data_IF_655995830301
#
_entry.id   IF_655995830301
#
_cell.length_a   1.000
_cell.length_b   1.000
_cell.length_c   1.000
_cell.angle_alpha   90.00
_cell.angle_beta   90.00
_cell.angle_gamma   90.00
#
_symmetry.space_group_name_H-M   'P 1'
#
loop_
_entity.id
_entity.type
_entity.pdbx_description
1 polymer ?
#
# COMPACT_ATOMS: atom_id res chain seq x y z
N UNK A 1 -11.17 13.90 -17.31
CA UNK A 1 -12.00 13.23 -16.61
C UNK A 1 -14.13 13.50 -16.74
N UNK A 2 -13.93 14.66 -15.60
CA UNK A 2 -15.24 15.17 -15.98
C UNK A 2 -15.93 15.57 -17.12
N UNK A 3 -15.12 16.38 -18.50
CA UNK A 3 -15.78 16.41 -19.54
C UNK A 3 -16.28 14.91 -20.48
N UNK A 4 -15.61 13.97 -19.85
CA UNK A 4 -16.23 12.47 -20.54
C UNK A 4 -17.48 12.18 -19.70
N UNK A 5 -18.12 12.90 -18.62
CA UNK A 5 -19.06 12.33 -17.95
C UNK A 5 -20.27 13.10 -18.84
N UNK A 6 -20.15 14.20 -19.47
CA UNK A 6 -21.18 14.72 -19.79
C UNK A 6 -22.18 14.23 -20.63
N UNK A 7 -23.44 14.76 -21.18
CA UNK A 7 -24.41 13.66 -21.13
C UNK A 7 -23.88 13.23 -23.03
N UNK A 8 -23.61 14.42 -23.84
CA UNK A 8 -23.12 14.08 -25.04
C UNK A 8 -22.07 13.05 -25.36
N UNK A 9 -20.72 13.49 -24.30
CA UNK A 9 -19.30 12.89 -24.44
C UNK A 9 -19.63 11.24 -23.82
N UNK A 10 -20.42 11.33 -22.85
CA UNK A 10 -20.96 9.52 -22.51
C UNK A 10 -21.58 8.95 -23.45
N UNK A 11 -22.29 9.70 -24.17
CA UNK A 11 -23.34 9.20 -25.14
C UNK A 11 -22.16 8.57 -26.37
N UNK A 12 -21.64 9.18 -26.58
CA UNK A 12 -20.49 8.89 -27.48
C UNK A 12 -19.22 8.07 -27.23
N UNK A 13 -19.20 7.74 -25.94
CA UNK A 13 -18.40 6.86 -25.33
C UNK A 13 -19.15 5.35 -25.49
N UNK A 14 -20.62 5.65 -25.23
CA UNK A 14 -20.94 4.23 -25.20
C UNK A 14 -21.05 3.52 -26.38
N UNK A 15 -21.02 3.69 -27.95
CA UNK A 15 -21.16 3.40 -29.17
C UNK A 15 -19.66 2.62 -29.06
N UNK A 16 -18.24 3.24 -28.37
CA UNK A 16 -17.40 2.81 -28.44
C UNK A 16 -16.89 1.50 -27.16
N UNK A 17 -17.17 1.72 -26.12
CA UNK A 17 -16.95 0.75 -24.96
C UNK A 17 -17.74 1.25 -23.87
N UNK A 18 -17.60 -0.31 -23.62
CA UNK A 18 -18.59 -0.71 -21.95
C UNK A 18 -18.35 0.67 -20.65
N UNK A 19 -16.47 1.02 -20.64
CA UNK A 19 -16.03 1.37 -19.66
C UNK A 19 -16.70 2.89 -19.60
N UNK A 20 -16.78 3.87 -18.29
CA UNK A 20 -17.08 4.82 -17.28
C UNK A 20 -16.19 5.22 -17.07
N UNK A 21 -15.97 7.25 -17.62
CA UNK A 21 -15.24 7.59 -16.34
C UNK A 21 -15.22 7.63 -15.05
N UNK A 22 -14.28 7.22 -14.78
CA UNK A 22 -13.88 7.52 -13.20
C UNK A 22 -13.24 8.68 -12.74
N UNK A 23 -14.21 9.84 -11.68
CA UNK A 23 -13.66 11.03 -11.20
C UNK A 23 -13.00 10.58 -9.73
N UNK A 24 -11.97 11.65 -9.10
CA UNK A 24 -11.08 11.60 -8.33
C UNK A 24 -12.62 11.72 -7.29
N UNK A 25 -12.28 11.16 -5.86
CA UNK A 25 -13.08 11.27 -4.59
C UNK A 25 -11.83 11.33 -3.29
N UNK A 26 -12.49 12.67 -2.81
CA UNK A 26 -11.44 12.95 -1.74
C UNK A 26 -11.44 12.49 -0.76
N UNK A 27 -12.42 12.02 -0.05
CA UNK A 27 -12.89 10.90 0.80
C UNK A 27 -12.49 9.84 0.48
N UNK A 28 -12.63 9.28 -0.67
CA UNK A 28 -12.14 7.61 -1.53
C UNK A 28 -10.64 7.48 -1.37
N UNK A 29 -10.34 6.78 -0.30
CA UNK A 29 -8.59 6.25 -0.94
C UNK A 29 -8.69 5.89 -2.48
N UNK A 30 -7.47 5.86 -3.08
CA UNK A 30 -7.32 5.16 -3.78
C UNK A 30 -7.74 6.06 -5.25
N UNK A 31 -8.72 6.80 -5.12
CA UNK A 31 -9.79 7.49 -6.23
C UNK A 31 -8.62 7.87 -7.50
N UNK A 32 -7.67 8.81 -6.90
CA UNK A 32 -6.65 9.03 -7.94
C UNK A 32 -5.91 7.99 -8.48
N UNK A 33 -5.82 7.16 -8.28
CA UNK A 33 -4.86 5.86 -8.74
C UNK A 33 -6.55 5.32 -9.77
N UNK A 34 -7.57 4.99 -9.30
CA UNK A 34 -8.35 4.81 -10.42
C UNK A 34 -8.58 5.52 -11.00
N UNK A 35 -8.67 6.85 -11.01
CA UNK A 35 -9.35 7.76 -11.73
C UNK A 35 -8.21 7.88 -13.37
N UNK A 36 -6.53 7.53 -12.94
CA UNK A 36 -5.77 7.71 -13.70
C UNK A 36 -5.79 6.49 -14.29
N UNK A 37 -5.91 5.49 -13.94
CA UNK A 37 -5.75 4.14 -14.58
C UNK A 37 -6.82 3.90 -15.75
N UNK A 38 -7.52 4.54 -15.30
CA UNK A 38 -9.17 4.49 -16.32
C UNK A 38 -9.10 5.45 -16.84
N UNK A 39 -8.78 6.48 -16.85
CA UNK A 39 -8.06 7.65 -18.34
C UNK A 39 -7.20 7.20 -19.08
N UNK A 40 -6.17 6.12 -19.12
CA UNK A 40 -5.20 5.22 -19.93
C UNK A 40 -5.83 4.31 -20.86
N UNK A 41 -6.84 3.94 -19.80
CA UNK A 41 -8.00 2.50 -20.31
C UNK A 41 -9.10 3.40 -21.46
N UNK A 42 -9.03 4.57 -21.15
CA UNK A 42 -10.48 5.26 -22.18
C UNK A 42 -9.61 6.23 -23.65
N UNK A 43 -8.06 6.08 -23.11
CA UNK A 43 -7.39 6.85 -23.82
C UNK A 43 -7.63 6.62 -25.91
N UNK A 44 -7.64 5.30 -26.25
CA UNK A 44 -7.82 4.70 -27.10
C UNK A 44 -9.15 4.88 -27.82
N UNK A 45 -10.62 4.94 -26.93
CA UNK A 45 -11.78 5.49 -27.54
C UNK A 45 -12.27 7.00 -27.53
N UNK A 46 -11.09 7.73 -26.93
CA UNK A 46 -11.78 9.38 -27.42
C UNK A 46 -11.02 9.89 -28.66
N UNK A 47 -12.08 10.26 -29.08
CA UNK A 47 -11.83 11.33 -30.37
C UNK A 47 -10.48 12.27 -29.89
N UNK A 48 -9.55 12.64 -30.30
CA UNK A 48 -8.87 13.37 -30.14
C UNK A 48 -9.29 14.89 -31.37
N UNK A 49 -9.59 14.73 -32.40
CA UNK A 49 -9.67 15.53 -32.94
C UNK A 49 -11.11 16.18 -32.66
N UNK A 50 -11.78 16.09 -31.91
CA UNK A 50 -13.23 16.57 -31.20
C UNK A 50 -13.03 17.92 -30.43
N UNK A 51 -13.08 19.27 -31.31
CA UNK A 51 -12.86 20.17 -30.46
C UNK A 51 -13.24 20.49 -29.08
N UNK A 52 -14.96 19.91 -28.70
CA UNK A 52 -14.98 19.68 -27.37
C UNK A 52 -14.41 19.13 -26.62
N UNK A 53 -13.46 18.35 -26.92
CA UNK A 53 -12.57 17.95 -26.41
C UNK A 53 -10.92 17.97 -25.92
N UNK A 54 -10.31 18.33 -26.91
CA UNK A 54 -9.26 19.10 -27.57
C UNK A 54 -8.45 19.61 -26.25
N UNK A 55 -9.18 20.72 -25.50
CA UNK A 55 -8.88 21.54 -25.00
C UNK A 55 -8.68 20.76 -23.75
N UNK A 56 -8.90 19.55 -23.49
CA UNK A 56 -9.03 18.75 -21.81
C UNK A 56 -8.11 17.42 -22.40
N UNK A 57 -7.67 17.74 -23.41
CA UNK A 57 -7.04 15.62 -23.59
C UNK A 57 -5.71 16.37 -23.01
N UNK A 58 -4.62 16.01 -22.16
CA UNK A 58 -3.25 16.16 -22.06
C UNK A 58 -2.36 15.95 -23.51
N UNK A 59 -1.28 16.57 -23.48
CA UNK A 59 -0.64 16.97 -24.65
C UNK A 59 0.11 15.17 -24.19
N UNK A 60 1.24 15.34 -25.45
CA UNK A 60 1.74 13.79 -24.90
C UNK A 60 2.49 14.12 -24.35
N UNK A 61 3.16 14.85 -23.69
CA UNK A 61 4.56 15.25 -22.96
C UNK A 61 3.64 14.74 -21.56
N UNK A 62 2.24 15.37 -20.97
CA UNK A 62 2.01 15.38 -20.15
C UNK A 62 1.32 14.19 -19.48
N UNK A 63 1.02 13.44 -20.66
CA UNK A 63 0.89 12.06 -20.93
C UNK A 63 1.69 11.06 -20.30
N UNK A 64 3.06 11.18 -21.06
CA UNK A 64 4.25 10.69 -20.35
C UNK A 64 4.64 10.81 -18.79
N UNK A 65 4.48 11.79 -18.57
CA UNK A 65 4.46 12.33 -16.79
C UNK A 65 3.21 11.45 -15.97
N UNK A 66 2.08 11.90 -16.46
CA UNK A 66 0.94 11.22 -15.65
C UNK A 66 1.25 9.25 -15.75
N UNK A 67 1.80 8.97 -16.98
CA UNK A 67 1.90 7.56 -16.55
C UNK A 67 2.93 6.93 -15.60
N UNK A 68 4.12 7.57 -15.58
CA UNK A 68 4.80 7.88 -14.67
C UNK A 68 4.79 7.89 -13.05
N UNK A 69 3.55 8.70 -12.77
CA UNK A 69 2.89 8.73 -11.72
C UNK A 69 2.16 7.94 -11.55
N UNK A 70 1.36 7.25 -12.64
CA UNK A 70 0.57 6.33 -12.31
C UNK A 70 1.63 4.96 -11.60
N UNK A 71 2.37 4.57 -12.22
CA UNK A 71 3.47 4.04 -11.73
C UNK A 71 3.50 3.93 -10.31
N UNK A 72 4.29 5.11 -9.82
CA UNK A 72 4.16 5.35 -8.35
C UNK A 72 3.00 5.24 -7.72
N UNK A 73 1.59 5.26 -8.28
CA UNK A 73 0.20 5.68 -7.66
C UNK A 73 0.20 4.16 -7.48
N UNK A 74 0.48 3.10 -8.63
CA UNK A 74 0.42 2.07 -8.52
C UNK A 74 0.92 0.75 -7.41
N UNK A 75 2.30 1.20 -7.16
CA UNK A 75 2.96 0.84 -6.17
C UNK A 75 2.32 1.24 -4.54
N UNK A 76 2.06 2.40 -4.51
CA UNK A 76 1.43 2.82 -3.25
C UNK A 76 0.25 2.17 -2.68
N UNK A 77 -0.69 2.24 -4.41
CA UNK A 77 -2.15 1.44 -4.00
C UNK A 77 -1.68 -0.29 -3.55
N UNK A 78 -0.91 -0.59 -4.24
CA UNK A 78 -0.68 -2.10 -3.77
C UNK A 78 0.14 -2.57 -2.60
N UNK A 79 1.23 -1.52 -2.01
CA UNK A 79 1.67 -1.71 -0.50
C UNK A 79 -0.16 -1.02 0.43
N UNK A 80 -0.76 -0.23 -0.08
CA UNK A 80 -1.76 0.14 0.84
C UNK A 80 -2.89 -0.77 1.24
N UNK A 81 -2.98 -1.77 -0.08
CA UNK A 81 -3.90 -2.61 0.21
C UNK A 81 -3.33 -3.92 1.30
N UNK A 82 -2.15 -4.31 0.59
CA UNK A 82 -1.81 -5.30 1.78
C UNK A 82 -1.68 -4.88 3.06
N UNK A 83 -1.31 -3.71 3.51
CA UNK A 83 -1.20 -3.33 4.34
C UNK A 83 -2.45 -3.41 5.47
N UNK A 84 -3.61 -3.67 4.76
CA UNK A 84 -5.02 -3.66 5.11
C UNK A 84 -5.67 -4.89 4.81
N UNK A 85 -4.71 -5.59 4.80
CA UNK A 85 -5.51 -7.31 4.68
C UNK A 85 -5.31 -8.03 6.34
N UNK A 86 -5.90 -9.08 6.51
CA UNK A 86 -5.75 -9.99 8.27
C UNK A 86 -4.95 -10.14 7.81
N UNK A 87 -4.27 -10.55 9.37
CA UNK A 87 -3.01 -11.50 9.09
C UNK A 87 -1.41 -10.46 8.78
N UNK A 88 -1.42 -9.54 8.40
CA UNK A 88 0.08 -8.87 8.56
C UNK A 88 0.37 -8.99 9.42
N UNK A 89 1.68 -9.35 9.52
CA UNK A 89 3.03 -9.01 10.76
C UNK A 89 3.37 -7.71 11.09
N UNK A 90 4.27 -7.26 11.83
CA UNK A 90 5.00 -6.39 11.73
C UNK A 90 6.18 -6.35 10.94
N UNK A 91 7.27 -7.57 11.14
CA UNK A 91 8.01 -8.18 9.70
C UNK A 91 7.30 -7.68 8.47
N UNK A 92 6.21 -8.43 8.22
CA UNK A 92 6.04 -7.51 6.86
C UNK A 92 5.59 -6.79 6.12
N UNK A 93 5.14 -5.42 7.64
CA UNK A 93 4.80 -4.12 7.02
C UNK A 93 6.46 -3.54 6.97
N UNK A 94 7.13 -3.97 7.54
CA UNK A 94 8.31 -3.47 7.38
C UNK A 94 9.50 -3.93 6.73
N UNK A 95 9.08 -4.83 5.58
CA UNK A 95 9.29 -5.16 4.41
C UNK A 95 8.70 -4.46 3.45
N UNK A 96 7.60 -4.38 3.53
CA UNK A 96 6.45 -3.25 2.31
C UNK A 96 7.19 -2.05 2.31
N UNK A 97 7.33 -1.67 3.40
CA UNK A 97 7.78 -0.09 3.67
C UNK A 97 9.64 0.07 3.25
N UNK A 98 10.07 -0.94 3.58
CA UNK A 98 11.62 -0.49 2.67
C UNK A 98 11.75 -0.69 1.00
N UNK A 99 10.61 -1.68 1.12
CA UNK A 99 10.79 -1.54 -0.95
C UNK A 99 10.25 -0.46 -1.24
N UNK A 100 9.22 0.44 -0.42
CA UNK A 100 8.79 1.65 -0.87
C UNK A 100 9.36 2.73 -0.59
N UNK A 101 10.64 2.67 0.36
CA UNK A 101 11.49 3.80 0.97
C UNK A 101 12.80 3.35 -0.15
N UNK A 102 12.74 2.70 -1.00
CA UNK A 102 13.86 2.60 -2.32
C UNK A 102 13.60 3.37 -3.01
N UNK A 103 11.93 3.14 -3.57
CA UNK A 103 11.54 4.46 -4.91
C UNK A 103 11.35 5.57 -4.33
N UNK A 104 10.51 5.43 -3.08
CA UNK A 104 10.19 6.90 -2.61
C UNK A 104 10.84 7.34 -1.07
N UNK A 105 12.48 7.77 -1.37
CA UNK A 105 12.87 7.86 -0.06
C UNK A 105 12.18 9.47 0.50
N UNK A 106 11.75 10.25 0.25
CA UNK A 106 11.16 11.45 0.83
C UNK A 106 10.43 11.05 1.81
N UNK A 107 9.70 9.57 2.04
CA UNK A 107 8.61 9.18 3.08
C UNK A 107 9.34 8.37 4.68
N UNK A 108 11.08 8.42 4.29
CA UNK A 108 11.68 7.99 5.03
C UNK A 108 11.14 8.68 6.75
N UNK A 109 10.91 9.96 6.73
CA UNK A 109 10.93 10.45 7.99
C UNK A 109 9.44 10.18 8.32
N UNK A 110 8.79 9.26 7.48
CA UNK A 110 6.97 8.60 8.09
C UNK A 110 7.40 7.70 8.31
N UNK A 111 7.91 6.89 7.64
CA UNK A 111 8.10 5.06 7.43
C UNK A 111 9.02 4.74 7.74
N UNK A 112 10.08 5.10 7.71
CA UNK A 112 11.11 4.60 8.36
C UNK A 112 11.40 4.28 9.83
N UNK A 113 11.75 3.25 10.32
CA UNK A 113 12.59 2.70 11.28
C UNK A 113 12.29 3.69 12.65
N UNK A 114 12.85 4.72 12.37
CA UNK A 114 12.57 5.87 13.21
C UNK A 114 11.89 6.82 13.00
N UNK A 115 11.05 6.28 11.77
CA UNK A 115 10.02 7.58 11.66
C UNK A 115 8.85 7.94 12.62
N UNK A 116 8.32 8.79 12.48
CA UNK A 116 7.10 9.95 13.27
C UNK A 116 6.26 8.56 13.98
N UNK A 117 6.17 7.75 13.22
CA UNK A 117 5.03 6.83 12.93
C UNK A 117 5.24 5.48 14.37
N UNK A 118 6.61 5.79 14.50
CA UNK A 118 7.17 4.67 15.64
C UNK A 118 6.87 5.10 17.19
N UNK A 119 6.24 4.29 17.66
CA UNK A 119 5.74 4.54 18.96
C UNK A 119 6.86 4.44 20.34
N UNK A 120 7.79 3.17 19.79
CA UNK A 120 8.50 2.21 20.05
C UNK A 120 9.12 1.52 19.75
N UNK A 121 10.96 2.87 19.52
CA UNK A 121 11.77 2.14 17.93
C UNK A 121 12.05 0.74 18.54
N UNK A 122 12.59 0.31 19.62
CA UNK A 122 13.24 -0.77 20.54
C UNK A 122 12.39 -2.22 20.36
N UNK A 123 11.05 -2.20 20.76
CA UNK A 123 9.86 -2.90 21.31
C UNK A 123 9.43 -3.25 19.63
N UNK A 124 9.29 -2.49 19.01
CA UNK A 124 8.73 -2.34 17.15
C UNK A 124 9.73 -3.83 16.44
N UNK A 125 11.24 -2.72 16.95
CA UNK A 125 12.18 -3.74 16.07
C UNK A 125 12.62 -5.26 16.50
N UNK A 126 12.45 -5.27 18.43
CA UNK A 126 12.39 -6.74 18.49
C UNK A 126 10.92 -7.61 18.22
N UNK A 127 9.81 -6.95 17.86
CA UNK A 127 8.83 -7.65 17.13
C UNK A 127 8.91 -8.23 15.53
N UNK A 128 9.45 -6.99 14.84
CA UNK A 128 10.42 -7.46 13.67
C UNK A 128 11.51 -8.79 13.86
N UNK A 129 12.47 -8.66 14.82
CA UNK A 129 13.46 -9.63 14.77
C UNK A 129 12.92 -11.28 15.10
N UNK A 130 11.83 -11.20 16.12
CA UNK A 130 11.31 -12.11 16.74
C UNK A 130 10.27 -12.92 15.57
N UNK A 131 8.91 -11.81 14.81
CA UNK A 131 8.60 -12.51 13.76
C UNK A 131 9.65 -13.28 12.56
N UNK A 132 10.55 -13.16 11.95
CA UNK A 132 11.75 -13.08 10.64
C UNK A 132 12.74 -14.42 11.10
N UNK A 133 12.45 -14.87 12.44
CA UNK A 133 13.42 -15.67 13.33
C UNK A 133 14.57 -15.15 13.65
N UNK A 134 14.73 -14.16 13.40
CA UNK A 134 16.19 -13.46 13.42
C UNK A 134 16.19 -13.29 15.13
N UNK A 135 16.03 -13.57 16.10
CA UNK A 135 16.48 -13.53 17.18
C UNK A 135 17.75 -13.31 18.01
N UNK A 136 18.70 -14.00 17.46
CA UNK A 136 20.00 -14.06 17.68
C UNK A 136 20.61 -13.07 17.85
N UNK A 137 20.56 -11.95 16.83
CA UNK A 137 20.63 -10.47 17.27
C UNK A 137 19.77 -9.47 18.07
N UNK A 138 18.93 -9.91 18.79
CA UNK A 138 18.89 -9.10 19.68
C UNK A 138 19.40 -8.16 20.75
N UNK A 139 19.44 -6.90 20.81
CA UNK A 139 20.04 -6.04 21.97
C UNK A 139 19.29 -6.32 23.66
N UNK A 140 20.29 -5.88 24.46
CA UNK A 140 19.43 -5.65 25.50
C UNK A 140 18.32 -4.97 25.55
N UNK A 141 17.96 -3.70 25.01
CA UNK A 141 17.28 -2.90 24.82
C UNK A 141 16.15 -3.59 24.37
N UNK A 142 16.22 -3.86 23.62
CA UNK A 142 15.34 -5.39 22.76
C UNK A 142 14.62 -6.29 24.00
N UNK A 143 15.08 -6.30 23.99
CA UNK A 143 15.01 -7.77 25.16
C UNK A 143 14.05 -7.21 26.56
N UNK A 144 14.73 -6.06 26.96
CA UNK A 144 13.79 -5.48 28.10
C UNK A 144 12.56 -4.76 27.33
N UNK A 145 12.09 -4.35 26.09
CA UNK A 145 11.00 -4.15 25.69
C UNK A 145 10.19 -4.90 25.83
N UNK A 146 10.72 -6.40 25.58
CA UNK A 146 9.64 -7.60 25.25
C UNK A 146 9.59 -8.16 26.49
N UNK A 147 10.10 -7.56 27.45
CA UNK A 147 10.34 -8.67 29.08
C UNK A 147 8.82 -8.92 29.40
N UNK A 148 7.77 -7.67 29.33
CA UNK A 148 6.46 -7.91 29.82
C UNK A 148 5.54 -8.82 29.15
N UNK A 149 6.12 -9.23 27.86
CA UNK A 149 4.92 -10.31 27.01
C UNK A 149 5.67 -11.76 26.75
N UNK A 150 7.12 -12.03 27.69
CA UNK A 150 7.15 -13.16 28.24
C UNK A 150 6.06 -13.88 28.52
N UNK A 151 6.00 -15.16 28.12
CA UNK A 151 5.02 -15.67 28.96
C UNK A 151 6.05 -17.07 29.61
N UNK A 152 5.52 -17.34 30.97
CA UNK A 152 6.29 -18.21 32.06
C UNK A 152 6.02 -19.74 31.19
N UNK A 153 7.43 -19.88 31.48
CA UNK A 153 7.16 -21.33 30.56
C UNK A 153 6.27 -22.75 31.42
N UNK A 154 5.16 -23.15 30.05
CA UNK A 154 4.42 -24.24 30.39
C UNK A 154 5.25 -25.34 31.15
N UNK A 155 5.52 -25.41 31.85
CA UNK A 155 5.82 -26.89 32.89
C UNK A 155 4.78 -28.37 32.07
N UNK A 156 5.65 -28.47 31.10
CA UNK A 156 5.20 -30.04 30.64
C UNK A 156 4.58 -30.71 31.89
N UNK A 157 3.66 -30.50 32.33
CA UNK A 157 3.08 -31.63 33.59
C UNK A 157 3.83 -33.25 33.20
N UNK A 158 5.02 -33.56 33.18
CA UNK A 158 5.20 -35.04 33.56
C UNK A 158 4.20 -36.01 33.94
N UNK A 159 3.22 -36.79 32.83
CA UNK A 159 2.68 -37.52 33.88
C UNK A 159 3.30 -38.92 33.85
N UNK A 160 4.25 -38.61 35.15
CA UNK A 160 4.66 -39.50 36.04
C UNK A 160 3.96 -39.94 36.91
N UNK A 161 3.21 -40.88 37.09
CA UNK A 161 2.48 -41.52 37.64
C UNK A 161 1.42 -42.30 37.44
N UNK A 162 1.09 -43.56 37.76
CA UNK A 162 2.05 -44.53 38.29
C UNK A 162 1.89 -46.01 38.02
N UNK A 163 2.83 -46.69 37.56
CA UNK A 163 3.03 -48.24 37.84
C UNK A 163 2.63 -48.54 39.11
N UNK A 164 2.18 -49.23 39.85
CA UNK A 164 2.36 -50.07 41.31
C UNK A 164 0.96 -49.63 41.86
N UNK A 165 -0.32 -50.46 42.37
CA UNK A 165 -0.63 -52.17 42.46
C UNK A 165 -1.56 -52.64 41.91
#
# INVERSE_FOLDING_TARGET
>A
MVRLRTLNESAKLRFKTKLRPVLRQDTRRGSTFKMLHHYFNLLEFIDRDDENLAEFIPSASENKKLKVLLTTLELIQSVSMQLQSDGVTLWEICVLFDALLKEMPALKRYLGATGSIVASPDFESACVKIQSDKQNPMSRQEKAACQRFLREPQNEVNLQGSSQQ
#
